data_IF_512161082249
#
_entry.id   IF_512161082249
#
_cell.length_a   1.000
_cell.length_b   1.000
_cell.length_c   1.000
_cell.angle_alpha   90.00
_cell.angle_beta   90.00
_cell.angle_gamma   90.00
#
_symmetry.space_group_name_H-M   'P 1'
#
loop_
_entity.id
_entity.type
_entity.pdbx_description
1 polymer ?
#
# COMPACT_ATOMS: atom_id res chain seq x y z
N UNK A 1 -36.77 -1.30 -42.07
CA UNK A 1 -35.69 -2.31 -40.92
C UNK A 1 -36.10 -2.41 -39.24
N UNK A 2 -36.11 -3.68 -39.23
CA UNK A 2 -37.19 -4.60 -37.92
C UNK A 2 -36.53 -3.67 -36.75
N UNK A 3 -37.94 -3.56 -36.02
CA UNK A 3 -37.88 -3.22 -35.05
C UNK A 3 -37.01 -4.03 -33.80
N UNK A 4 -37.00 -4.97 -34.33
CA UNK A 4 -35.71 -6.53 -33.29
C UNK A 4 -34.32 -5.55 -33.71
N UNK A 5 -34.25 -5.40 -34.81
CA UNK A 5 -32.59 -4.60 -34.72
C UNK A 5 -32.15 -3.45 -33.56
N UNK A 6 -33.40 -2.75 -33.60
CA UNK A 6 -32.91 -1.74 -33.02
C UNK A 6 -33.44 -1.72 -31.48
N UNK A 7 -34.12 -2.77 -30.79
CA UNK A 7 -33.81 -3.42 -29.73
C UNK A 7 -32.83 -4.04 -29.16
N UNK A 8 -32.22 -4.98 -30.20
CA UNK A 8 -31.07 -5.25 -29.84
C UNK A 8 -29.55 -4.98 -29.84
N UNK A 9 -29.68 -4.00 -30.62
CA UNK A 9 -28.65 -2.55 -30.65
C UNK A 9 -28.83 -1.73 -29.21
N UNK A 10 -29.75 -1.41 -28.93
CA UNK A 10 -29.89 -0.98 -27.71
C UNK A 10 -29.67 -1.41 -26.53
N UNK A 11 -29.79 -2.76 -26.28
CA UNK A 11 -29.68 -4.03 -24.94
C UNK A 11 -28.21 -3.77 -25.22
N UNK A 12 -27.97 -3.95 -26.29
CA UNK A 12 -26.35 -4.34 -26.71
C UNK A 12 -25.43 -3.04 -26.19
N UNK A 13 -25.85 -1.65 -27.03
CA UNK A 13 -24.91 -0.49 -26.31
C UNK A 13 -24.97 -0.27 -24.31
N UNK A 14 -26.40 -0.93 -23.74
CA UNK A 14 -26.55 -0.45 -22.34
C UNK A 14 -25.56 -1.49 -21.76
N UNK A 15 -25.34 -2.90 -22.44
CA UNK A 15 -24.72 -3.68 -22.08
C UNK A 15 -23.12 -3.71 -21.75
N UNK A 16 -22.50 -2.96 -23.15
CA UNK A 16 -21.27 -2.60 -22.77
C UNK A 16 -21.28 -1.22 -22.15
N UNK A 17 -22.13 -0.29 -22.21
CA UNK A 17 -22.09 0.89 -21.38
C UNK A 17 -21.71 0.30 -19.49
N UNK A 18 -22.71 -0.39 -19.59
CA UNK A 18 -22.18 -1.37 -18.23
C UNK A 18 -21.27 -1.92 -17.81
N UNK A 19 -20.41 -2.92 -18.78
CA UNK A 19 -18.91 -3.28 -19.06
C UNK A 19 -18.23 -2.48 -18.27
N UNK A 20 -18.00 -1.29 -19.34
CA UNK A 20 -17.32 0.19 -19.09
C UNK A 20 -17.39 0.84 -17.65
N UNK A 21 -18.78 0.91 -17.67
CA UNK A 21 -19.23 1.11 -15.85
C UNK A 21 -18.28 0.46 -15.23
N UNK A 22 -18.21 -0.53 -15.14
CA UNK A 22 -17.78 -2.03 -13.84
C UNK A 22 -16.32 -1.66 -14.15
N UNK A 23 -15.88 -1.57 -14.88
CA UNK A 23 -14.18 -1.61 -15.48
C UNK A 23 -13.65 -0.47 -14.94
N UNK A 24 -14.30 0.63 -15.01
CA UNK A 24 -13.78 2.39 -13.98
C UNK A 24 -13.96 1.93 -12.55
N UNK A 25 -15.04 1.48 -12.27
CA UNK A 25 -15.10 1.41 -10.67
C UNK A 25 -14.24 0.53 -10.28
N UNK A 26 -13.84 -0.74 -10.71
CA UNK A 26 -12.55 -1.21 -10.35
C UNK A 26 -11.48 -0.63 -9.85
N UNK A 27 -11.30 -0.28 -11.30
CA UNK A 27 -10.11 0.17 -11.56
C UNK A 27 -9.84 1.62 -10.67
N UNK A 28 -11.11 2.37 -10.54
CA UNK A 28 -10.77 3.65 -9.46
C UNK A 28 -10.14 3.10 -8.10
N UNK A 29 -11.19 1.61 -7.57
CA UNK A 29 -10.97 1.20 -6.26
C UNK A 29 -9.41 0.88 -6.01
N UNK A 30 -8.84 0.08 -7.04
CA UNK A 30 -7.22 0.05 -7.23
C UNK A 30 -6.71 0.78 -7.17
N UNK A 31 -6.81 1.52 -8.04
CA UNK A 31 -5.87 3.26 -8.15
C UNK A 31 -6.05 3.89 -6.80
N UNK A 32 -6.95 3.89 -5.94
CA UNK A 32 -6.99 4.32 -4.69
C UNK A 32 -6.44 3.72 -3.42
N UNK A 33 -6.70 2.02 -3.65
CA UNK A 33 -6.11 1.43 -2.55
C UNK A 33 -4.48 1.29 -2.60
N UNK A 34 -3.63 1.51 -4.03
CA UNK A 34 -2.16 1.86 -3.95
C UNK A 34 -1.79 3.08 -3.76
N UNK A 35 -2.79 3.96 -3.81
CA UNK A 35 -2.54 5.12 -3.59
C UNK A 35 -2.37 4.97 -2.07
N UNK A 36 -3.22 4.70 -1.04
CA UNK A 36 -3.03 4.57 -0.03
C UNK A 36 -2.08 4.05 0.75
N UNK A 37 -1.53 2.76 0.20
CA UNK A 37 -0.61 1.90 0.58
C UNK A 37 0.71 3.12 0.38
N UNK A 38 1.15 3.38 -1.06
CA UNK A 38 2.13 4.09 -1.07
C UNK A 38 2.21 5.12 0.15
N UNK A 39 0.91 5.77 0.44
CA UNK A 39 0.74 6.93 1.47
C UNK A 39 1.34 6.19 2.41
N UNK A 40 1.13 4.89 3.14
CA UNK A 40 1.68 4.58 3.93
C UNK A 40 2.97 4.10 4.32
N UNK A 41 3.61 3.73 3.17
CA UNK A 41 4.84 3.73 2.72
C UNK A 41 5.84 5.25 3.22
N UNK A 42 5.39 6.15 2.80
CA UNK A 42 5.62 7.41 2.63
C UNK A 42 5.96 7.86 4.02
N UNK A 43 4.64 7.61 4.97
CA UNK A 43 4.61 8.36 6.20
C UNK A 43 5.73 7.66 7.04
N UNK A 44 5.81 6.32 6.80
CA UNK A 44 6.44 5.33 7.65
C UNK A 44 7.91 5.89 7.16
N UNK A 45 8.25 6.25 5.76
CA UNK A 45 9.50 7.14 5.44
C UNK A 45 10.25 8.09 6.30
N UNK A 46 9.38 9.14 6.19
CA UNK A 46 8.82 10.33 6.97
C UNK A 46 9.23 10.21 8.96
N UNK A 47 8.36 9.40 8.92
CA UNK A 47 8.80 9.21 10.37
C UNK A 47 10.10 8.25 10.90
N UNK A 48 10.41 7.03 10.33
CA UNK A 48 11.74 6.75 10.42
C UNK A 48 13.01 8.14 10.25
N UNK A 49 12.75 8.69 9.29
CA UNK A 49 13.98 9.87 8.99
C UNK A 49 13.97 10.97 10.45
N UNK A 50 12.42 11.18 10.89
CA UNK A 50 12.08 12.08 11.78
C UNK A 50 12.95 11.72 13.01
N UNK A 51 12.62 10.44 13.34
CA UNK A 51 13.60 9.29 14.29
C UNK A 51 14.67 9.40 14.66
N UNK A 52 15.25 8.87 13.33
CA UNK A 52 16.71 8.82 13.15
C UNK A 52 17.58 10.06 13.49
N UNK A 53 17.00 11.22 12.40
CA UNK A 53 17.38 12.83 12.67
C UNK A 53 17.46 13.32 14.37
N UNK A 54 16.62 12.72 15.12
CA UNK A 54 16.16 13.61 16.39
C UNK A 54 17.15 12.84 17.47
N UNK A 55 17.04 11.37 16.86
CA UNK A 55 17.92 10.59 17.95
C UNK A 55 19.61 11.34 17.60
N UNK A 56 20.49 11.28 16.02
CA UNK A 56 21.68 11.70 15.55
C UNK A 56 21.95 13.29 16.52
N UNK A 57 21.23 13.68 16.37
CA UNK A 57 21.27 15.29 16.98
C UNK A 57 21.21 15.33 18.58
N UNK A 58 19.75 14.57 19.29
CA UNK A 58 19.87 14.44 21.09
C UNK A 58 21.84 13.67 21.17
N UNK A 59 21.74 12.65 20.46
CA UNK A 59 22.99 12.03 20.73
C UNK A 59 24.61 13.36 20.25
N UNK A 60 24.48 13.82 19.91
CA UNK A 60 25.04 14.63 19.10
C UNK A 60 25.37 16.01 20.50
N UNK A 61 24.18 16.86 20.66
CA UNK A 61 24.21 17.98 21.67
C UNK A 61 24.46 16.95 23.43
N UNK A 62 24.06 16.07 23.64
CA UNK A 62 24.39 15.22 25.22
C UNK A 62 26.40 14.98 24.85
N UNK A 63 26.73 14.85 23.97
CA UNK A 63 27.74 14.42 23.78
C UNK A 63 29.08 15.51 23.71
N UNK A 64 28.49 16.81 23.28
CA UNK A 64 29.17 17.51 23.21
C UNK A 64 29.23 19.47 24.21
N UNK A 65 27.90 18.94 24.73
CA UNK A 65 27.43 20.11 25.73
C UNK A 65 28.06 19.51 27.11
N UNK A 66 28.45 20.34 27.47
CA UNK A 66 28.77 20.63 29.65
C UNK A 66 27.52 20.49 30.34
N UNK A 67 26.38 21.33 30.07
CA UNK A 67 25.41 21.74 31.01
C UNK A 67 24.16 21.78 29.56
N UNK A 68 23.65 20.16 29.24
CA UNK A 68 22.43 20.21 28.80
C UNK A 68 21.30 20.72 29.23
N UNK A 69 20.78 21.84 28.61
CA UNK A 69 19.37 22.23 28.85
C UNK A 69 18.08 21.83 28.48
N UNK A 70 17.14 21.12 28.92
CA UNK A 70 15.92 20.92 28.48
C UNK A 70 15.84 21.21 27.10
N UNK A 71 15.31 22.87 27.22
CA UNK A 71 15.05 23.82 26.17
C UNK A 71 15.31 23.64 25.22
N UNK A 72 16.79 23.52 24.86
CA UNK A 72 17.33 23.19 23.55
C UNK A 72 17.21 22.22 22.98
N UNK A 73 16.59 20.63 23.43
CA UNK A 73 16.18 19.98 22.95
C UNK A 73 14.79 19.52 22.78
N UNK A 74 14.02 20.15 23.46
CA UNK A 74 12.72 20.01 23.83
C UNK A 74 12.43 19.41 22.16
N UNK A 75 12.05 20.36 21.52
CA UNK A 75 11.69 20.25 19.88
C UNK A 75 12.09 18.86 19.18
N UNK A 76 13.73 18.30 19.31
CA UNK A 76 13.74 16.90 19.07
C UNK A 76 13.28 15.87 20.11
N UNK A 77 13.63 16.14 21.15
CA UNK A 77 12.91 15.54 22.06
C UNK A 77 11.27 14.79 21.68
N UNK A 78 10.29 15.76 21.33
CA UNK A 78 8.97 15.99 21.03
C UNK A 78 9.01 15.03 19.78
N UNK A 79 9.40 15.53 18.93
CA UNK A 79 9.84 14.47 17.60
C UNK A 79 10.21 13.30 17.61
N UNK A 80 11.14 13.05 18.40
CA UNK A 80 11.52 11.24 18.95
C UNK A 80 10.59 10.54 19.13
N UNK A 81 9.74 11.66 20.33
CA UNK A 81 8.49 10.45 21.00
C UNK A 81 7.64 10.29 20.19
N UNK A 82 7.44 11.21 19.37
CA UNK A 82 5.83 11.30 18.19
C UNK A 82 6.25 10.24 17.07
N UNK A 83 7.98 10.38 16.55
CA UNK A 83 7.95 9.41 15.56
C UNK A 83 8.64 8.01 16.20
N UNK A 84 8.77 7.67 17.23
CA UNK A 84 8.61 5.84 18.03
C UNK A 84 6.76 5.91 18.19
N UNK A 85 6.18 6.39 18.51
CA UNK A 85 4.97 6.12 18.70
C UNK A 85 4.14 5.75 17.46
N UNK A 86 4.61 6.47 16.59
CA UNK A 86 3.67 6.79 14.97
C UNK A 86 4.39 5.11 14.21
N UNK A 87 5.83 4.85 14.56
CA UNK A 87 5.95 3.64 13.87
C UNK A 87 5.39 2.21 14.68
N UNK A 88 5.82 2.37 15.91
CA UNK A 88 4.68 1.44 16.62
C UNK A 88 3.38 1.68 16.65
N UNK A 89 2.40 2.29 16.59
CA UNK A 89 1.06 1.94 16.17
C UNK A 89 0.67 1.58 14.75
N UNK A 90 1.97 1.84 13.50
CA UNK A 90 1.94 2.06 11.97
C UNK A 90 2.17 0.31 11.65
N UNK A 91 2.90 -0.29 13.09
CA UNK A 91 3.92 -1.96 12.46
C UNK A 91 2.64 -2.77 13.81
N UNK A 92 2.00 -3.91 12.58
CA UNK A 92 1.28 -4.77 13.42
C UNK A 92 2.65 -6.42 13.28
N UNK A 93 2.68 -6.55 14.17
CA UNK A 93 3.65 -7.83 14.89
C UNK A 93 3.31 -9.10 13.91
N UNK A 94 1.71 -8.74 13.64
CA UNK A 94 1.22 -10.05 13.81
C UNK A 94 0.39 -10.38 12.49
N UNK A 95 1.19 -9.00 11.17
CA UNK A 95 0.47 -9.14 10.04
C UNK A 95 0.11 -10.65 9.31
N UNK A 96 -1.14 -11.14 9.16
CA UNK A 96 -0.81 -12.34 8.44
C UNK A 96 -0.81 -12.28 6.93
N UNK A 97 -0.78 -10.85 6.59
CA UNK A 97 -0.64 -10.99 5.00
C UNK A 97 0.83 -11.07 4.39
N UNK A 98 1.88 -10.88 4.89
CA UNK A 98 3.03 -10.32 4.82
C UNK A 98 3.70 -11.56 5.26
N UNK A 99 4.51 -11.98 4.06
CA UNK A 99 5.31 -13.80 4.36
C UNK A 99 6.43 -13.15 5.65
N UNK A 100 6.42 -12.20 5.62
CA UNK A 100 7.60 -11.96 6.76
C UNK A 100 7.40 -11.55 7.75
N UNK A 101 6.61 -11.89 8.71
CA UNK A 101 6.04 -11.66 10.05
C UNK A 101 7.39 -11.77 10.89
N UNK A 102 8.61 -12.22 10.22
CA UNK A 102 9.79 -11.99 11.22
C UNK A 102 10.40 -10.81 11.23
N UNK A 103 10.15 -9.70 9.65
CA UNK A 103 10.79 -8.52 9.29
C UNK A 103 10.39 -7.65 10.19
N UNK A 104 8.84 -7.53 10.62
CA UNK A 104 8.09 -6.62 11.75
C UNK A 104 8.32 -7.08 12.51
N UNK A 105 8.39 -8.01 13.50
CA UNK A 105 8.90 -8.25 14.80
C UNK A 105 10.98 -7.74 14.76
N UNK A 106 11.42 -7.60 13.54
CA UNK A 106 12.81 -7.62 14.07
C UNK A 106 12.86 -5.91 13.92
N UNK A 107 11.86 -5.30 12.99
CA UNK A 107 12.11 -4.05 13.27
C UNK A 107 11.40 -3.59 14.47
N UNK A 108 10.73 -3.95 15.40
CA UNK A 108 9.78 -3.78 16.44
C UNK A 108 11.07 -4.73 17.47
N UNK A 109 11.65 -5.05 17.75
CA UNK A 109 12.59 -5.66 18.51
C UNK A 109 13.98 -4.50 18.79
N UNK A 110 14.14 -3.93 17.13
CA UNK A 110 15.63 -2.97 17.45
C UNK A 110 14.81 -1.36 17.73
N UNK A 111 13.66 -1.34 17.68
CA UNK A 111 13.38 0.02 17.72
C UNK A 111 12.84 -0.37 19.38
N UNK A 112 12.49 -0.79 19.55
CA UNK A 112 12.91 -1.31 21.59
C UNK A 112 13.92 -1.09 21.66
N UNK A 113 15.21 -2.01 21.68
CA UNK A 113 16.62 -1.66 22.18
C UNK A 113 16.67 -0.31 21.93
N UNK A 114 16.32 0.41 21.23
CA UNK A 114 17.37 1.88 20.31
C UNK A 114 16.55 2.72 21.71
N UNK A 115 15.05 2.21 21.90
CA UNK A 115 14.35 3.00 23.12
C UNK A 115 15.05 2.94 24.40
N UNK A 116 15.73 1.53 24.51
CA UNK A 116 15.85 1.25 25.90
C UNK A 116 17.37 1.72 25.83
N UNK A 117 18.58 1.86 25.29
CA UNK A 117 19.60 2.40 25.08
C UNK A 117 19.83 3.97 25.37
N UNK A 118 18.27 5.04 24.66
CA UNK A 118 18.00 6.43 24.68
C UNK A 118 17.58 6.24 26.19
N UNK A 119 17.01 5.61 26.58
CA UNK A 119 16.03 6.03 28.22
C UNK A 119 17.79 6.24 29.55
N UNK A 120 18.45 4.19 29.04
CA UNK A 120 19.63 4.45 29.39
C UNK A 120 20.99 5.63 29.22
N UNK A 121 20.44 6.82 28.57
CA UNK A 121 21.42 7.42 28.27
C UNK A 121 22.73 6.92 27.30
N UNK A 122 22.82 6.15 26.66
CA UNK A 122 23.98 5.32 26.02
C UNK A 122 24.04 5.59 24.54
N UNK A 123 24.04 6.70 24.49
CA UNK A 123 24.36 8.14 23.23
C UNK A 123 24.82 7.37 21.79
N UNK A 124 25.93 6.40 22.22
CA UNK A 124 26.98 5.88 21.68
C UNK A 124 26.57 4.41 20.90
N UNK A 125 25.43 3.62 22.12
CA UNK A 125 24.82 2.77 21.67
C UNK A 125 23.07 3.06 20.58
N UNK A 126 23.01 3.98 21.09
CA UNK A 126 21.89 4.86 20.36
C UNK A 126 21.97 5.14 19.09
N UNK A 127 23.29 5.78 18.74
CA UNK A 127 23.62 5.76 17.41
C UNK A 127 23.85 4.84 16.19
N UNK A 128 24.06 3.33 16.88
CA UNK A 128 24.41 2.65 16.12
C UNK A 128 23.37 1.82 16.10
N UNK A 129 22.08 2.00 17.23
CA UNK A 129 21.11 0.77 16.65
C UNK A 129 20.30 1.84 15.90
N UNK A 130 20.31 3.50 15.68
CA UNK A 130 19.33 4.00 14.59
C UNK A 130 20.15 3.44 13.38
N UNK A 131 21.22 3.46 13.07
CA UNK A 131 21.76 2.43 11.93
C UNK A 131 21.26 1.23 11.66
N UNK A 132 21.25 0.79 12.66
CA UNK A 132 20.66 -0.92 12.42
C UNK A 132 19.05 -0.87 12.50
N UNK A 133 18.41 0.31 12.76
CA UNK A 133 16.35 0.46 12.56
C UNK A 133 17.00 0.72 10.98
N UNK A 134 17.38 1.70 10.69
CA UNK A 134 17.87 2.34 9.12
C UNK A 134 17.92 0.83 7.83
N UNK A 135 18.53 0.30 8.49
CA UNK A 135 18.83 -1.05 8.06
C UNK A 135 17.93 -2.34 7.86
N UNK A 136 17.26 -2.69 8.96
CA UNK A 136 15.49 -3.19 8.84
C UNK A 136 14.57 -2.69 8.61
N UNK A 137 14.66 -1.33 8.46
CA UNK A 137 13.42 -0.93 7.25
C UNK A 137 13.35 -1.15 5.83
N UNK A 138 14.49 -1.73 5.42
CA UNK A 138 14.78 -1.35 4.18
C UNK A 138 13.80 -2.33 3.32
N UNK A 139 14.30 -3.95 4.24
CA UNK A 139 13.63 -5.28 3.79
C UNK A 139 11.87 -5.25 4.14
N UNK A 140 11.73 -4.24 4.55
CA UNK A 140 10.08 -4.35 5.09
C UNK A 140 9.42 -3.29 4.39
N UNK A 141 10.19 -2.22 3.70
CA UNK A 141 9.60 -1.06 2.89
C UNK A 141 9.76 -1.89 1.12
N UNK A 142 10.42 -2.87 1.24
CA UNK A 142 10.68 -4.10 -0.21
C UNK A 142 9.10 -4.23 -0.20
N UNK A 143 9.29 -5.35 0.70
CA UNK A 143 8.03 -6.41 0.88
C UNK A 143 6.46 -5.44 0.53
N UNK A 144 6.73 -4.42 1.46
CA UNK A 144 5.51 -3.32 1.51
C UNK A 144 5.58 -3.21 -0.60
N UNK A 145 6.34 -2.46 -0.97
CA UNK A 145 6.39 -2.09 -2.21
C UNK A 145 6.05 -3.13 -3.04
N UNK A 146 6.84 -4.62 -2.60
CA UNK A 146 6.08 -6.10 -4.00
C UNK A 146 4.53 -6.02 -3.51
N UNK A 147 4.39 -5.86 -2.29
CA UNK A 147 2.82 -5.86 -2.32
C UNK A 147 1.86 -4.84 -2.93
N UNK A 148 2.41 -3.68 -3.26
CA UNK A 148 1.71 -2.59 -3.60
C UNK A 148 1.54 -2.57 -5.39
N UNK A 149 3.03 -3.06 -5.77
CA UNK A 149 2.96 -3.97 -7.31
C UNK A 149 2.01 -5.05 -7.76
N UNK A 150 2.05 -5.80 -6.46
CA UNK A 150 1.07 -7.26 -7.05
C UNK A 150 -0.38 -6.94 -6.95
N UNK A 151 -1.01 -5.61 -6.20
CA UNK A 151 -2.34 -5.29 -6.24
C UNK A 151 -2.95 -6.55 -5.72
N UNK A 152 -4.64 -5.94 -5.49
CA UNK A 152 -5.55 -6.80 -4.66
C UNK A 152 -5.63 -8.30 -5.01
N UNK A 153 -5.98 -9.03 -4.46
CA UNK A 153 -6.35 -10.57 -4.65
C UNK A 153 -7.86 -10.09 -5.25
N UNK A 154 -8.86 -9.54 -4.89
CA UNK A 154 -9.91 -9.31 -5.50
C UNK A 154 -9.77 -8.40 -6.63
N UNK A 155 -9.04 -7.79 -6.88
CA UNK A 155 -8.59 -7.18 -8.23
C UNK A 155 -8.22 -8.10 -9.57
N UNK A 156 -7.13 -8.77 -9.01
CA UNK A 156 -6.77 -10.22 -10.13
C UNK A 156 -7.96 -11.26 -10.28
N UNK A 157 -8.68 -11.62 -9.37
CA UNK A 157 -9.63 -12.41 -9.91
C UNK A 157 -11.03 -11.65 -10.10
N UNK A 158 -11.26 -10.38 -10.34
CA UNK A 158 -12.08 -9.39 -11.10
C UNK A 158 -11.99 -9.09 -12.80
N UNK A 159 -10.10 -8.88 -13.11
CA UNK A 159 -9.50 -9.15 -14.79
C UNK A 159 -10.41 -10.35 -14.93
N UNK A 160 -10.00 -11.80 -14.16
CA UNK A 160 -10.42 -12.99 -15.03
C UNK A 160 -12.03 -12.95 -15.23
N UNK A 161 -12.55 -12.42 -14.32
CA UNK A 161 -14.36 -12.31 -14.06
C UNK A 161 -14.92 -11.59 -15.26
N UNK A 162 -14.12 -10.39 -15.07
CA UNK A 162 -14.55 -9.72 -16.88
C UNK A 162 -13.99 -10.01 -18.21
N UNK A 163 -12.89 -10.94 -17.80
CA UNK A 163 -12.58 -11.36 -19.37
C UNK A 163 -13.86 -12.15 -19.76
N UNK A 164 -14.14 -13.31 -19.04
CA UNK A 164 -15.21 -14.37 -19.32
C UNK A 164 -16.20 -13.55 -18.97
N UNK A 165 -16.87 -12.76 -18.73
CA UNK A 165 -18.00 -11.98 -19.25
C UNK A 165 -18.05 -11.62 -20.58
N UNK A 166 -16.76 -10.48 -21.13
CA UNK A 166 -16.94 -9.89 -22.24
C UNK A 166 -16.75 -11.56 -23.33
N UNK A 167 -15.87 -12.56 -23.18
CA UNK A 167 -15.80 -13.69 -24.16
C UNK A 167 -17.41 -14.43 -24.05
N UNK A 168 -18.04 -14.30 -23.38
CA UNK A 168 -19.62 -14.72 -23.33
C UNK A 168 -20.54 -14.15 -23.92
N UNK A 169 -20.23 -12.31 -23.81
CA UNK A 169 -21.00 -10.92 -24.34
C UNK A 169 -20.55 -11.40 -26.24
N UNK A 170 -19.33 -12.20 -26.46
CA UNK A 170 -19.21 -12.01 -27.64
C UNK A 170 -19.41 -12.92 -28.40
N UNK A 171 -19.59 -14.20 -27.60
CA UNK A 171 -20.21 -15.71 -28.28
C UNK A 171 -21.65 -15.34 -28.01
N UNK A 172 -22.87 -14.80 -27.13
CA UNK A 172 -24.01 -14.16 -27.25
C UNK A 172 -24.27 -13.61 -28.78
N UNK A 173 -23.60 -12.31 -29.42
CA UNK A 173 -23.70 -11.97 -30.04
C UNK A 173 -23.16 -12.59 -31.50
N UNK A 174 -22.40 -13.37 -31.47
CA UNK A 174 -21.98 -14.63 -32.52
C UNK A 174 -23.24 -15.01 -32.83
N UNK A 175 -23.79 -16.01 -31.76
CA UNK A 175 -25.08 -16.56 -32.17
C UNK A 175 -26.11 -15.91 -32.91
N UNK A 176 -26.36 -14.71 -32.03
CA UNK A 176 -27.29 -13.93 -32.24
C UNK A 176 -27.50 -13.42 -34.26
N UNK A 177 -26.39 -13.08 -34.60
CA UNK A 177 -25.70 -12.84 -35.74
C UNK A 177 -26.03 -13.84 -37.07
N UNK A 178 -25.78 -14.94 -36.41
CA UNK A 178 -26.10 -16.43 -36.90
C UNK A 178 -27.53 -16.76 -37.14
N UNK A 179 -27.93 -16.52 -36.09
CA UNK A 179 -29.37 -16.66 -35.88
C UNK A 179 -30.17 -15.84 -37.06
N UNK A 180 -30.32 -14.47 -37.07
CA UNK A 180 -30.39 -14.02 -37.99
C UNK A 180 -30.06 -13.93 -39.39
N UNK A 181 -28.84 -14.09 -39.97
CA UNK A 181 -28.60 -14.63 -41.40
C UNK A 181 -28.96 -15.99 -42.04
N UNK A 182 -29.69 -16.76 -40.82
CA UNK A 182 -29.96 -17.94 -41.03
C UNK A 182 -31.37 -17.89 -41.23
N UNK A 183 -32.12 -17.11 -40.72
CA UNK A 183 -33.63 -16.27 -40.86
C UNK A 183 -33.34 -16.05 -42.05
N UNK A 184 -32.82 -15.02 -42.31
CA UNK A 184 -32.75 -13.90 -43.96
C UNK A 184 -32.48 -15.11 -44.69
N UNK A 185 -31.87 -16.03 -44.66
CA UNK A 185 -31.51 -16.91 -46.06
C UNK A 185 -32.75 -17.75 -46.28
N UNK A 186 -33.60 -18.25 -45.53
CA UNK A 186 -34.90 -18.96 -45.39
C UNK A 186 -36.29 -18.47 -46.10
N UNK A 187 -36.21 -16.76 -46.57
CA UNK A 187 -37.72 -16.22 -46.72
C UNK A 187 -36.71 -15.62 -48.12
#
# INVERSE_FOLDING_TARGET
MDKSIIVFGTIFAAFIAGVFSYFNLINSKEQKVSEFRQSWINDFRKELAALVASVFYLAYYYSNTIEPKASDVEESHRLYVAACTGLLTRINAKDPDIPTKHLNSTFLTNLNELQNAFNLQDYNKVKILANFLVKSSSPLLKAEWERVKRGEESYRRTKIYAGLVCAVGLIVISIFLNAYTTMASST
#
